data_IF_388296664006
#
_entry.id   IF_388296664006
#
_cell.length_a   1.000
_cell.length_b   1.000
_cell.length_c   1.000
_cell.angle_alpha   90.00
_cell.angle_beta   90.00
_cell.angle_gamma   90.00
#
_symmetry.space_group_name_H-M   'P 1'
#
loop_
_entity.id
_entity.type
_entity.pdbx_description
1 polymer ?
#
# COMPACT_ATOMS: atom_id res chain seq x y z
N UNK A 1 -1.30 -9.20 -4.24
CA UNK A 1 -0.72 -8.34 -4.07
C UNK A 1 -1.44 -7.01 -4.18
N UNK A 2 -1.05 -5.64 -3.86
CA UNK A 2 -1.61 -4.10 -4.07
C UNK A 2 -0.61 -3.49 -4.46
N UNK A 3 -1.26 -2.29 -5.05
CA UNK A 3 -0.54 -0.99 -5.67
C UNK A 3 -0.75 0.34 -4.62
N UNK A 4 0.58 0.49 -3.48
CA UNK A 4 -0.13 1.74 -2.77
C UNK A 4 0.78 3.06 -3.38
N UNK A 5 -0.04 4.19 -3.86
CA UNK A 5 0.34 5.50 -4.54
C UNK A 5 0.38 6.59 -3.46
N UNK A 6 1.70 7.03 -3.20
CA UNK A 6 1.53 8.34 -1.97
C UNK A 6 2.31 9.08 -2.43
N UNK A 7 2.72 9.96 -1.42
CA UNK A 7 3.39 11.47 -1.57
C UNK A 7 4.53 10.96 -0.86
N UNK A 8 5.40 11.33 -1.21
CA UNK A 8 7.37 10.73 -1.00
C UNK A 8 7.39 12.33 -0.50
N UNK A 9 8.97 12.40 -0.38
CA UNK A 9 9.21 13.54 0.45
C UNK A 9 9.61 14.32 -1.02
N UNK A 10 10.15 13.79 -2.24
CA UNK A 10 10.59 14.92 -3.12
C UNK A 10 9.66 14.55 -4.14
N UNK A 11 8.41 13.48 -4.67
CA UNK A 11 7.87 13.00 -5.72
C UNK A 11 6.72 12.10 -5.08
N UNK A 12 5.82 11.89 -5.99
CA UNK A 12 4.51 10.56 -6.58
C UNK A 12 5.56 9.07 -6.25
N UNK A 13 5.35 8.58 -4.74
CA UNK A 13 6.03 7.30 -4.86
C UNK A 13 4.89 6.34 -5.16
N UNK A 14 5.12 5.29 -6.16
CA UNK A 14 4.40 4.00 -6.18
C UNK A 14 4.86 2.81 -5.87
N UNK A 15 4.36 1.65 -5.27
CA UNK A 15 4.66 0.98 -4.99
C UNK A 15 3.84 -0.58 -5.09
N UNK A 16 4.71 -1.87 -5.92
CA UNK A 16 3.76 -3.15 -5.32
C UNK A 16 4.53 -3.46 -4.38
N UNK A 17 3.47 -3.68 -2.98
CA UNK A 17 3.82 -4.32 -1.95
C UNK A 17 2.81 -5.79 -2.08
N UNK A 18 3.13 -6.67 -1.33
CA UNK A 18 2.37 -7.84 -1.16
C UNK A 18 0.93 -7.46 0.13
N UNK A 19 -0.44 -8.29 -0.10
CA UNK A 19 -0.99 -7.61 0.56
C UNK A 19 -0.54 -7.97 1.62
N UNK A 20 -0.64 -8.97 2.26
CA UNK A 20 0.21 -10.02 3.51
C UNK A 20 1.26 -8.33 3.94
N UNK A 21 2.00 -7.51 3.34
CA UNK A 21 3.04 -7.16 4.03
C UNK A 21 2.26 -5.67 3.90
N UNK A 22 0.97 -5.39 3.45
CA UNK A 22 0.32 -4.09 3.45
C UNK A 22 -0.62 -3.88 4.80
N UNK A 23 -0.42 -3.24 5.65
CA UNK A 23 -1.04 -3.20 6.97
C UNK A 23 -1.47 -1.41 6.96
N UNK A 24 -3.57 -1.57 6.78
CA UNK A 24 -4.37 -0.36 7.33
C UNK A 24 -4.05 0.07 8.84
N UNK A 25 -3.36 1.37 9.19
CA UNK A 25 -3.94 0.92 10.97
C UNK A 25 -4.60 2.38 10.66
N UNK A 26 -5.19 2.92 12.15
CA UNK A 26 -5.96 3.75 12.20
C UNK A 26 -6.00 5.40 11.66
N UNK A 27 -4.83 5.48 11.37
CA UNK A 27 -4.31 6.80 10.92
C UNK A 27 -3.22 6.66 9.59
N UNK A 28 -2.90 5.42 9.37
CA UNK A 28 -1.79 5.53 8.46
C UNK A 28 -1.53 3.85 7.99
N UNK A 29 -0.70 3.59 6.66
CA UNK A 29 -0.52 2.87 6.42
C UNK A 29 0.82 2.22 6.61
N UNK A 30 0.79 0.87 6.37
CA UNK A 30 2.33 0.30 7.22
C UNK A 30 2.86 -0.75 6.22
N UNK A 31 3.55 -0.42 5.44
CA UNK A 31 3.88 -1.33 4.86
C UNK A 31 5.45 -2.49 5.26
N UNK A 32 5.77 -3.71 5.07
CA UNK A 32 6.36 -4.52 5.86
C UNK A 32 7.31 -4.67 4.18
N UNK A 33 9.02 -4.30 4.54
CA UNK A 33 9.36 -5.17 3.62
C UNK A 33 10.13 -5.96 3.40
N UNK A 34 10.66 -6.64 4.85
CA UNK A 34 11.31 -7.89 4.94
C UNK A 34 12.25 -7.37 6.07
N UNK A 35 13.02 -8.47 6.56
CA UNK A 35 14.58 -8.20 7.52
C UNK A 35 14.13 -6.71 8.77
N UNK A 36 12.77 -6.28 8.86
CA UNK A 36 12.60 -5.65 10.35
C UNK A 36 12.13 -4.17 9.75
N UNK A 37 12.65 -3.95 8.66
CA UNK A 37 12.54 -2.73 7.58
C UNK A 37 10.31 -2.26 6.95
N UNK A 38 10.31 -1.23 7.94
CA UNK A 38 8.79 -0.75 7.59
C UNK A 38 8.75 0.58 7.21
N UNK A 39 8.04 0.65 6.29
CA UNK A 39 7.31 2.45 5.59
C UNK A 39 5.96 2.66 6.34
N UNK A 40 6.23 3.69 6.66
CA UNK A 40 5.12 4.62 7.08
C UNK A 40 4.47 5.67 6.88
N UNK A 41 3.23 5.68 6.21
CA UNK A 41 2.85 6.41 5.37
C UNK A 41 1.51 7.02 5.90
N UNK A 42 1.22 8.33 6.75
CA UNK A 42 0.01 8.78 6.71
C UNK A 42 -0.74 8.49 6.03
N UNK A 43 -2.38 8.47 6.47
CA UNK A 43 -3.07 8.04 5.47
C UNK A 43 -3.14 9.69 4.57
N UNK A 44 -2.98 11.14 4.95
CA UNK A 44 -2.87 12.14 4.26
C UNK A 44 -2.62 12.17 3.45
N UNK A 45 -1.07 11.51 3.59
CA UNK A 45 -0.30 11.34 1.96
C UNK A 45 -0.51 10.09 0.92
N UNK A 46 -1.68 9.49 1.02
CA UNK A 46 -2.11 8.53 0.33
C UNK A 46 -2.96 8.90 -0.90
N UNK A 47 -2.98 8.84 -2.28
CA UNK A 47 -3.72 9.49 -2.99
C UNK A 47 -4.15 7.82 -3.19
N UNK A 48 -3.90 6.70 -3.42
CA UNK A 48 -4.75 5.23 -3.65
C UNK A 48 -4.27 3.98 -3.30
N UNK A 49 -4.92 3.00 -3.60
CA UNK A 49 -4.40 1.76 -3.07
C UNK A 49 -5.01 0.90 -3.92
N UNK A 50 -4.31 0.13 -4.88
CA UNK A 50 -5.62 -1.03 -5.78
C UNK A 50 -4.74 -2.25 -5.28
N UNK A 51 -6.05 -2.82 -5.15
CA UNK A 51 -6.14 -4.52 -3.90
C UNK A 51 -5.80 -5.16 -5.27
N UNK A 52 -4.73 -5.66 -6.40
CA UNK A 52 -4.72 -6.20 -7.26
C UNK A 52 -5.06 -8.14 -6.41
N UNK A 53 -6.25 -7.97 -6.60
CA UNK A 53 -6.90 -9.19 -5.60
C UNK A 53 -7.38 -10.39 -6.66
N UNK A 54 -6.59 -10.98 -7.16
CA UNK A 54 -6.86 -11.89 -8.39
C UNK A 54 -7.77 -13.24 -8.35
N UNK A 55 -8.77 -12.72 -7.42
CA UNK A 55 -10.53 -13.19 -7.17
C UNK A 55 -11.36 -12.40 -7.43
N UNK A 56 -11.17 -11.10 -8.10
CA UNK A 56 -12.13 -10.34 -8.75
C UNK A 56 -12.43 -10.76 -9.91
N UNK A 57 -12.96 -12.10 -10.07
CA UNK A 57 -13.77 -12.44 -11.47
C UNK A 57 -15.41 -12.04 -10.57
N UNK A 58 -16.23 -11.25 -11.01
CA UNK A 58 -17.46 -10.33 -10.76
C UNK A 58 -17.72 -11.59 -11.99
N UNK A 59 -18.19 -12.63 -11.21
CA UNK A 59 -19.34 -13.88 -12.12
C UNK A 59 -20.74 -12.50 -11.69
N UNK A 60 -20.77 -12.05 -12.93
CA UNK A 60 -22.51 -11.50 -13.49
C UNK A 60 -23.36 -12.59 -14.29
#
# INVERSE_FOLDING_TARGET
MATIVYRGVDDTVSEDVDDEQLNYREDHWQIHHGDDEYTYIPRERVYTVQMNDPHFITDE
#
